data_IF_810379115897
#
_entry.id   IF_810379115897
#
_cell.length_a   1.000
_cell.length_b   1.000
_cell.length_c   1.000
_cell.angle_alpha   90.00
_cell.angle_beta   90.00
_cell.angle_gamma   90.00
#
_symmetry.space_group_name_H-M   'P 1'
#
loop_
_entity.id
_entity.type
_entity.pdbx_description
1 polymer ?
#
# COMPACT_ATOMS: atom_id res chain seq x y z
N UNK A 1 20.42 63.55 46.10
CA UNK A 1 18.81 63.80 45.63
C UNK A 1 18.70 63.13 44.71
N UNK A 2 18.61 61.70 44.16
CA UNK A 2 18.04 60.70 42.78
C UNK A 2 18.51 59.84 42.35
N UNK A 3 19.31 58.63 43.09
CA UNK A 3 19.09 57.26 43.02
C UNK A 3 17.84 56.54 43.22
N UNK A 4 16.89 56.93 44.19
CA UNK A 4 15.90 56.41 44.25
C UNK A 4 14.76 55.94 43.36
N UNK A 5 14.78 56.88 42.48
CA UNK A 5 13.57 56.96 41.46
C UNK A 5 14.19 56.15 39.87
N UNK A 6 15.52 55.77 39.95
CA UNK A 6 15.61 55.33 38.32
C UNK A 6 15.63 53.47 38.79
N UNK A 7 16.22 52.90 40.14
CA UNK A 7 15.88 51.60 40.49
C UNK A 7 14.24 51.57 40.68
N UNK A 8 13.15 52.43 41.14
CA UNK A 8 12.06 51.79 41.16
C UNK A 8 11.30 51.89 40.12
N UNK A 9 11.62 52.95 38.98
CA UNK A 9 11.06 52.57 37.66
C UNK A 9 11.68 51.04 36.57
N UNK A 10 13.16 51.10 36.92
CA UNK A 10 13.80 49.62 36.44
C UNK A 10 12.70 48.46 36.82
N UNK A 11 12.25 48.09 38.39
CA UNK A 11 11.68 47.84 39.39
C UNK A 11 10.28 47.47 38.54
N UNK A 12 9.97 48.37 38.52
CA UNK A 12 8.43 48.82 38.22
C UNK A 12 8.24 47.90 36.32
N UNK A 13 9.15 48.21 35.51
CA UNK A 13 9.10 47.91 34.17
C UNK A 13 9.63 45.72 33.89
N UNK A 14 10.05 45.27 35.45
CA UNK A 14 10.30 43.88 35.20
C UNK A 14 9.27 43.08 35.75
N UNK A 15 8.35 44.07 37.18
CA UNK A 15 7.02 43.29 37.39
C UNK A 15 5.84 43.76 36.52
N UNK A 16 5.60 44.13 35.64
CA UNK A 16 5.11 44.45 34.41
C UNK A 16 5.18 43.21 33.58
N UNK A 17 6.40 42.85 33.10
CA UNK A 17 6.82 41.92 32.15
C UNK A 17 6.62 40.19 32.53
N UNK A 18 6.96 40.07 34.25
CA UNK A 18 6.56 39.08 34.91
C UNK A 18 5.44 38.57 34.50
N UNK A 19 4.37 39.66 35.01
CA UNK A 19 2.35 39.55 34.80
C UNK A 19 2.32 39.13 33.23
N UNK A 20 3.48 39.80 32.06
CA UNK A 20 2.44 39.60 30.64
C UNK A 20 2.89 38.19 30.52
N UNK A 21 4.18 37.83 31.13
CA UNK A 21 4.24 36.36 30.79
C UNK A 21 3.43 35.63 31.21
N UNK A 22 2.91 35.65 32.55
CA UNK A 22 1.97 34.50 32.78
C UNK A 22 0.91 34.78 32.31
N UNK A 23 0.37 36.02 31.96
CA UNK A 23 -1.11 36.30 31.35
C UNK A 23 -1.04 35.42 29.58
N UNK A 24 0.69 35.91 29.19
CA UNK A 24 0.26 35.17 27.99
C UNK A 24 0.84 33.64 28.00
N UNK A 25 1.09 33.13 29.13
CA UNK A 25 0.99 31.51 29.02
C UNK A 25 -0.09 31.03 29.31
N UNK A 26 -1.37 31.46 30.15
CA UNK A 26 -2.56 30.99 30.46
C UNK A 26 -3.39 31.68 29.22
N UNK A 27 -3.62 32.36 28.47
CA UNK A 27 -4.02 32.62 27.42
C UNK A 27 -3.66 31.38 26.21
N UNK A 28 -2.15 31.30 26.01
CA UNK A 28 -1.90 30.05 24.91
C UNK A 28 -2.92 29.02 25.73
N UNK A 29 -2.64 28.39 26.80
CA UNK A 29 -3.13 27.41 27.68
C UNK A 29 -4.45 27.41 27.38
N UNK A 30 -5.23 28.40 27.75
CA UNK A 30 -7.16 28.51 27.57
C UNK A 30 -7.19 28.27 25.97
N UNK A 31 -6.38 28.98 25.28
CA UNK A 31 -6.52 28.40 23.67
C UNK A 31 -6.29 27.04 23.38
N UNK A 32 -5.19 26.39 23.78
CA UNK A 32 -5.26 25.08 23.93
C UNK A 32 -6.27 23.87 23.95
N UNK A 33 -6.85 24.29 25.59
CA UNK A 33 -7.92 24.04 25.62
C UNK A 33 -9.33 23.60 24.88
N UNK A 34 -9.29 25.02 24.64
CA UNK A 34 -10.42 25.52 23.56
C UNK A 34 -10.23 24.81 22.32
N UNK A 35 -9.28 24.75 21.88
CA UNK A 35 -8.42 24.40 20.33
C UNK A 35 -8.78 22.52 20.36
N UNK A 36 -8.69 21.80 21.53
CA UNK A 36 -8.46 20.41 21.74
C UNK A 36 -9.79 20.12 22.13
N UNK A 37 -11.26 20.91 22.47
CA UNK A 37 -12.56 20.47 22.58
C UNK A 37 -13.33 20.75 20.91
N UNK A 38 -12.81 21.96 20.10
CA UNK A 38 -13.76 22.58 18.75
C UNK A 38 -12.72 21.73 18.15
N UNK A 39 -11.20 22.09 17.86
CA UNK A 39 -11.09 21.59 16.21
C UNK A 39 -10.67 20.03 16.31
N UNK A 40 -10.79 19.86 17.65
CA UNK A 40 -10.51 18.32 17.41
C UNK A 40 -11.81 17.31 17.55
N UNK A 41 -12.74 18.02 17.80
CA UNK A 41 -14.20 17.08 17.88
C UNK A 41 -14.60 16.17 17.48
N UNK A 42 -14.43 16.68 15.89
CA UNK A 42 -14.16 15.41 14.82
C UNK A 42 -13.55 14.44 14.75
N UNK A 43 -14.12 13.02 15.03
CA UNK A 43 -13.33 12.00 15.34
C UNK A 43 -13.52 11.20 13.87
N UNK A 44 -14.13 11.04 13.12
CA UNK A 44 -14.76 9.94 12.08
C UNK A 44 -13.80 10.13 11.14
N UNK A 45 -13.34 9.15 10.36
CA UNK A 45 -12.51 8.53 9.52
C UNK A 45 -12.80 8.37 8.12
N UNK A 46 -14.59 8.86 7.74
CA UNK A 46 -14.83 8.85 6.45
C UNK A 46 -14.94 7.05 6.33
N UNK A 47 -15.98 7.27 5.30
CA UNK A 47 -16.49 5.46 4.87
C UNK A 47 -15.59 5.35 3.05
N UNK A 48 -15.21 6.40 2.70
CA UNK A 48 -15.08 6.58 1.24
C UNK A 48 -13.89 7.18 1.10
N UNK A 49 -12.73 6.97 0.10
CA UNK A 49 -11.57 7.54 -0.28
C UNK A 49 -11.97 9.13 -0.49
N UNK A 50 -12.82 9.83 -1.20
CA UNK A 50 -13.17 10.90 -0.96
C UNK A 50 -13.41 11.48 0.37
N UNK A 51 -14.34 10.81 1.16
CA UNK A 51 -14.49 11.58 2.73
C UNK A 51 -13.38 11.65 3.35
N UNK A 52 -12.53 10.46 2.87
CA UNK A 52 -10.90 10.33 4.13
C UNK A 52 -9.95 11.30 3.39
N UNK A 53 -10.06 11.56 1.80
CA UNK A 53 -9.27 13.15 1.34
C UNK A 53 -9.41 14.37 2.02
N UNK A 54 -11.26 14.39 2.22
CA UNK A 54 -11.30 15.59 2.31
C UNK A 54 -11.58 16.28 4.52
N UNK A 55 -11.84 15.61 5.00
CA UNK A 55 -11.21 15.29 6.08
C UNK A 55 -9.29 15.47 6.37
N UNK A 56 -8.77 15.07 5.97
CA UNK A 56 -7.27 15.06 5.27
C UNK A 56 -6.93 16.70 5.45
N UNK A 57 -7.67 16.93 4.33
CA UNK A 57 -7.38 18.74 3.75
C UNK A 57 -8.38 19.32 5.23
N UNK A 58 -9.28 19.32 5.62
CA UNK A 58 -9.81 20.04 7.07
C UNK A 58 -8.70 19.90 8.09
N UNK A 59 -7.95 18.86 8.25
CA UNK A 59 -7.08 18.51 9.29
C UNK A 59 -5.87 19.17 8.82
N UNK A 60 -5.15 19.76 7.53
CA UNK A 60 -4.25 20.29 7.14
C UNK A 60 -4.52 21.95 7.59
N UNK A 61 -5.62 22.43 7.11
CA UNK A 61 -6.18 23.45 8.17
C UNK A 61 -5.97 23.62 9.37
N UNK A 62 -6.43 22.63 10.14
CA UNK A 62 -6.02 22.83 11.47
C UNK A 62 -4.36 23.00 12.03
N UNK A 63 -3.79 22.02 11.40
CA UNK A 63 -2.85 21.98 11.17
C UNK A 63 -1.97 24.23 11.30
N UNK A 64 -2.32 24.70 9.97
CA UNK A 64 -2.30 25.43 9.84
C UNK A 64 -2.05 26.68 10.77
N UNK A 65 -3.60 26.19 11.52
CA UNK A 65 -4.15 27.37 12.74
C UNK A 65 -3.16 27.22 14.14
N UNK A 66 -2.75 25.79 14.19
CA UNK A 66 -2.04 25.63 15.32
C UNK A 66 -0.26 26.24 15.31
N UNK A 67 0.31 26.54 13.65
CA UNK A 67 1.43 26.73 13.54
C UNK A 67 1.67 28.02 14.08
N UNK A 68 0.68 29.06 14.10
CA UNK A 68 1.03 30.24 14.93
C UNK A 68 1.03 30.45 16.12
N UNK A 69 0.38 29.50 16.98
CA UNK A 69 0.32 29.19 18.63
C UNK A 69 1.31 28.64 19.12
N UNK A 70 1.56 27.79 17.95
CA UNK A 70 3.56 27.08 18.25
C UNK A 70 4.48 28.12 18.30
N UNK A 71 4.23 28.52 17.46
CA UNK A 71 5.48 29.81 16.82
C UNK A 71 5.24 30.43 18.48
N UNK A 72 4.50 31.29 18.77
CA UNK A 72 4.32 32.44 19.59
C UNK A 72 4.75 31.50 20.82
N UNK A 73 4.08 30.04 21.61
CA UNK A 73 4.82 29.47 22.77
C UNK A 73 6.31 29.33 22.33
N UNK A 74 7.14 28.97 21.23
CA UNK A 74 8.33 28.91 21.47
C UNK A 74 9.19 30.19 21.68
N UNK A 75 8.22 31.50 21.35
CA UNK A 75 9.21 32.54 21.73
C UNK A 75 9.01 33.26 22.86
N UNK A 76 7.60 32.52 23.51
CA UNK A 76 7.24 33.00 25.01
C UNK A 76 8.47 31.97 25.75
N UNK A 77 8.43 30.72 25.52
CA UNK A 77 9.16 29.77 26.33
C UNK A 77 10.91 30.31 26.22
N UNK A 78 11.37 30.72 25.22
CA UNK A 78 12.16 31.22 25.50
C UNK A 78 12.63 32.40 26.23
N UNK A 79 11.45 33.93 26.50
CA UNK A 79 11.62 34.71 27.27
C UNK A 79 11.42 33.91 28.70
N UNK A 80 10.62 32.96 28.65
CA UNK A 80 10.41 32.47 30.71
C UNK A 80 11.60 32.30 30.98
N UNK A 81 12.70 31.26 30.08
CA UNK A 81 13.50 30.54 30.45
C UNK A 81 14.85 31.51 30.69
N UNK A 82 14.58 33.19 29.92
CA UNK A 82 15.84 33.81 30.23
C UNK A 82 15.19 34.56 31.85
N UNK A 83 14.20 34.61 31.98
CA UNK A 83 13.37 35.40 32.87
C UNK A 83 13.55 34.62 34.56
N UNK A 84 13.42 32.87 34.07
CA UNK A 84 14.41 31.85 35.47
C UNK A 84 15.54 31.74 35.51
N UNK A 85 16.50 32.17 34.37
CA UNK A 85 18.34 32.60 34.78
C UNK A 85 18.62 33.56 35.38
N UNK A 86 17.50 34.71 35.42
CA UNK A 86 18.14 36.31 35.92
C UNK A 86 18.18 35.95 37.32
N UNK A 87 17.18 34.81 38.03
CA UNK A 87 16.95 34.12 38.99
C UNK A 87 16.00 35.45 40.06
N UNK A 88 15.87 34.80 41.58
CA UNK A 88 14.78 35.49 42.37
C UNK A 88 15.72 36.54 42.67
N UNK A 89 16.56 36.87 42.73
CA UNK A 89 17.70 38.35 43.32
C UNK A 89 16.81 39.70 42.55
N UNK A 90 16.64 39.40 41.34
CA UNK A 90 16.18 40.88 40.52
C UNK A 90 14.80 40.49 40.15
N UNK A 91 13.94 39.37 40.74
CA UNK A 91 12.42 39.22 40.50
C UNK A 91 11.60 39.70 42.00
N UNK A 92 12.63 39.74 43.65
CA UNK A 92 12.70 39.76 44.35
C UNK A 92 12.70 41.44 44.98
N UNK A 93 13.41 42.27 44.42
CA UNK A 93 13.87 43.49 44.91
C UNK A 93 12.27 44.47 44.58
N UNK A 94 11.05 43.58 44.26
CA UNK A 94 9.72 44.14 44.01
C UNK A 94 9.13 43.83 45.60
N UNK A 95 8.88 44.80 45.98
CA UNK A 95 7.73 45.03 47.14
C UNK A 95 6.24 45.03 46.76
N UNK A 96 5.69 43.67 46.59
CA UNK A 96 4.16 43.66 46.11
C UNK A 96 4.00 42.27 45.36
N UNK A 97 5.04 41.92 44.48
CA UNK A 97 5.03 40.63 43.45
C UNK A 97 4.55 39.30 44.13
N UNK A 98 3.65 38.37 44.53
CA UNK A 98 3.41 37.09 45.32
C UNK A 98 4.00 35.98 44.62
N UNK A 99 4.81 35.96 42.87
CA UNK A 99 4.78 34.91 41.87
C UNK A 99 6.48 34.85 42.36
N UNK A 100 6.70 33.96 42.69
CA UNK A 100 8.60 32.85 42.78
C UNK A 100 8.84 32.53 41.23
N UNK A 101 9.91 32.42 40.84
CA UNK A 101 10.49 31.51 39.59
C UNK A 101 10.25 30.11 39.96
N UNK A 102 9.65 29.71 40.79
CA UNK A 102 8.94 28.38 41.07
C UNK A 102 8.07 28.00 40.79
N UNK A 103 7.08 29.39 40.99
CA UNK A 103 5.62 29.28 40.23
C UNK A 103 5.80 29.50 38.64
N UNK A 104 6.34 30.70 37.94
CA UNK A 104 6.35 30.57 36.95
C UNK A 104 7.37 29.49 36.33
N UNK A 105 7.94 28.54 36.82
CA UNK A 105 8.71 27.45 36.18
C UNK A 105 7.40 26.06 36.22
N UNK A 106 6.74 26.14 37.24
CA UNK A 106 5.85 25.26 37.30
C UNK A 106 4.14 25.47 36.01
N UNK A 107 4.13 26.76 36.22
CA UNK A 107 3.14 27.30 34.75
C UNK A 107 3.85 27.15 33.51
N UNK A 108 4.78 27.09 33.22
CA UNK A 108 6.30 26.64 32.33
C UNK A 108 5.97 25.41 32.03
N UNK A 109 6.44 24.43 32.59
CA UNK A 109 6.05 23.09 32.65
C UNK A 109 4.86 22.71 32.88
N UNK A 110 3.31 22.95 33.38
CA UNK A 110 2.56 22.69 32.69
C UNK A 110 1.97 23.14 31.22
N UNK A 111 2.38 24.23 31.01
CA UNK A 111 2.36 25.03 29.54
C UNK A 111 2.65 24.08 28.34
N UNK A 112 3.86 23.51 29.21
CA UNK A 112 4.94 23.08 27.92
C UNK A 112 3.74 21.71 27.70
N UNK A 113 3.44 20.88 28.97
CA UNK A 113 2.76 19.99 28.87
C UNK A 113 1.26 19.58 28.18
N UNK A 114 1.03 20.71 28.11
CA UNK A 114 -0.56 21.23 27.40
C UNK A 114 -0.11 21.41 25.79
N UNK A 115 1.07 21.99 25.28
CA UNK A 115 1.49 21.99 24.18
C UNK A 115 1.90 20.40 23.33
N UNK A 116 2.74 19.64 24.30
CA UNK A 116 2.88 18.66 24.02
C UNK A 116 1.66 17.32 23.90
N UNK A 117 0.78 17.55 24.95
CA UNK A 117 -0.55 16.80 24.76
C UNK A 117 -1.46 16.74 23.23
N UNK A 118 -1.89 17.91 22.87
CA UNK A 118 -2.06 19.11 22.14
C UNK A 118 -1.55 18.45 20.81
N UNK A 119 -0.25 18.81 20.90
CA UNK A 119 0.72 17.97 19.41
C UNK A 119 0.86 16.78 18.92
N UNK A 120 0.22 15.96 20.45
CA UNK A 120 0.17 14.11 20.30
C UNK A 120 -1.10 14.05 19.52
N UNK A 121 -2.32 14.87 20.21
CA UNK A 121 -3.54 14.50 19.87
C UNK A 121 -3.73 14.82 18.09
N UNK A 122 -2.95 15.52 18.07
CA UNK A 122 -3.10 16.58 16.38
C UNK A 122 -2.15 15.33 16.02
N UNK A 123 -1.49 14.59 15.87
CA UNK A 123 -0.56 14.04 15.34
C UNK A 123 -1.20 12.48 15.10
N UNK A 124 -1.38 12.01 16.03
CA UNK A 124 -2.80 11.27 15.91
C UNK A 124 -3.80 11.09 15.20
N UNK A 125 -4.53 12.27 15.23
CA UNK A 125 -5.64 12.38 14.32
C UNK A 125 -4.77 12.77 13.16
N UNK A 126 -3.97 12.97 12.43
CA UNK A 126 -3.30 12.96 11.43
C UNK A 126 -3.27 11.67 10.96
N UNK A 127 -2.13 10.59 11.77
CA UNK A 127 -1.83 9.43 11.39
C UNK A 127 -3.20 8.54 10.75
N UNK A 128 -4.09 8.91 11.83
CA UNK A 128 -5.25 7.81 11.41
C UNK A 128 -5.85 8.11 10.46
N UNK A 129 -6.22 9.67 10.12
CA UNK A 129 -6.67 9.87 8.96
C UNK A 129 -5.99 9.42 7.40
N UNK A 130 -4.65 9.74 7.48
CA UNK A 130 -3.51 9.21 6.74
C UNK A 130 -3.49 7.38 6.27
N UNK A 131 -3.56 7.13 7.55
CA UNK A 131 -4.05 5.13 7.71
C UNK A 131 -5.58 5.10 6.73
N UNK A 132 -6.21 6.05 7.07
CA UNK A 132 -7.78 5.47 6.03
C UNK A 132 -7.82 6.34 4.75
N UNK A 133 -7.13 7.32 4.44
CA UNK A 133 -7.12 7.62 3.02
C UNK A 133 -6.19 6.25 2.58
N UNK A 134 -5.06 5.85 2.90
CA UNK A 134 -4.62 4.89 2.44
C UNK A 134 -5.52 3.60 1.80
N UNK A 135 -5.87 3.01 3.03
CA UNK A 135 -6.77 1.76 3.07
C UNK A 135 -7.94 2.20 2.14
N UNK A 136 -8.70 3.04 1.99
CA UNK A 136 -9.54 3.33 0.97
C UNK A 136 -9.50 3.60 -0.34
N UNK A 137 -8.39 4.32 -0.54
CA UNK A 137 -7.46 4.05 -2.46
C UNK A 137 -7.26 2.86 -2.07
N UNK A 138 -6.28 1.80 -1.44
CA UNK A 138 -5.69 0.24 -1.78
C UNK A 138 -7.22 -0.14 -2.36
N UNK A 139 -7.95 -0.18 -1.35
CA UNK A 139 -9.42 -1.26 -1.57
C UNK A 139 -10.27 -0.89 -2.64
N UNK A 140 -10.20 0.24 -3.28
CA UNK A 140 -10.76 1.40 -4.52
C UNK A 140 -10.21 0.72 -5.31
N UNK A 141 -8.74 0.59 -5.81
CA UNK A 141 -7.82 0.02 -6.50
C UNK A 141 -7.85 -1.41 -7.20
N UNK A 142 -8.29 -2.22 -6.00
CA UNK A 142 -8.63 -3.66 -6.02
C UNK A 142 -9.78 -4.20 -6.38
N UNK A 143 -10.81 -3.45 -5.97
CA UNK A 143 -12.33 -3.59 -6.86
C UNK A 143 -11.97 -3.33 -8.47
N UNK A 144 -11.09 -2.26 -8.57
CA UNK A 144 -11.53 -1.80 -9.93
C UNK A 144 -10.60 -2.97 -11.20
N UNK A 145 -9.40 -3.35 -10.48
CA UNK A 145 -8.51 -4.59 -11.14
C UNK A 145 -9.34 -6.06 -10.55
N UNK A 146 -9.95 -6.53 -9.64
CA UNK A 146 -10.85 -7.37 -9.40
C UNK A 146 -11.71 -7.53 -10.58
N UNK A 147 -12.88 -6.16 -11.08
CA UNK A 147 -13.11 -6.52 -12.03
C UNK A 147 -12.84 -6.90 -13.25
N UNK A 148 -11.72 -6.00 -13.87
CA UNK A 148 -11.02 -6.60 -14.99
C UNK A 148 -10.92 -7.65 -14.93
N UNK A 149 -10.31 -8.47 -14.35
CA UNK A 149 -10.06 -10.26 -14.25
C UNK A 149 -11.30 -11.02 -14.23
N UNK A 150 -12.47 -10.38 -13.49
CA UNK A 150 -13.80 -10.70 -14.17
C UNK A 150 -14.51 -11.22 -15.37
N UNK A 151 -13.59 -9.94 -16.08
CA UNK A 151 -14.58 -9.91 -17.87
C UNK A 151 -13.83 -11.35 -18.27
N UNK A 152 -15.08 -12.87 -18.88
CA UNK A 152 -14.55 -13.77 -19.35
C UNK A 152 -14.02 -13.58 -20.50
N UNK A 153 -14.97 -12.34 -21.34
CA UNK A 153 -14.68 -12.33 -22.91
C UNK A 153 -13.15 -11.64 -22.94
N UNK A 154 -12.39 -10.94 -22.11
CA UNK A 154 -10.96 -10.68 -22.66
C UNK A 154 -9.70 -11.44 -22.39
N UNK A 155 -10.20 -12.77 -21.49
CA UNK A 155 -9.16 -13.72 -21.36
C UNK A 155 -9.36 -15.08 -22.38
N UNK A 156 -9.88 -15.47 -22.94
CA UNK A 156 -10.17 -16.45 -23.65
C UNK A 156 -10.41 -16.10 -25.26
N UNK A 157 -9.02 -15.65 -25.82
CA UNK A 157 -9.32 -15.06 -27.59
C UNK A 157 -9.69 -16.37 -28.65
N UNK A 158 -11.06 -16.30 -29.52
CA UNK A 158 -10.61 -17.22 -29.97
C UNK A 158 -9.71 -17.04 -31.33
N UNK A 159 -8.76 -18.20 -31.31
CA UNK A 159 -7.52 -18.35 -32.23
C UNK A 159 -6.91 -19.15 -32.64
N UNK A 160 -6.37 -19.73 -33.64
CA UNK A 160 -5.87 -21.06 -34.06
C UNK A 160 -4.12 -20.58 -33.90
N UNK A 161 -3.81 -19.84 -33.18
CA UNK A 161 -2.43 -19.31 -33.21
C UNK A 161 -1.75 -19.51 -31.70
N UNK A 162 -0.89 -19.62 -31.49
CA UNK A 162 -0.28 -20.00 -29.91
C UNK A 162 0.28 -18.48 -29.31
N UNK A 163 0.78 -17.68 -30.63
CA UNK A 163 1.30 -16.37 -29.80
C UNK A 163 1.03 -15.63 -29.41
N UNK A 164 -1.00 -14.70 -29.74
CA UNK A 164 -1.62 -14.16 -28.97
C UNK A 164 -2.05 -14.88 -27.67
N UNK A 165 -2.45 -16.30 -27.71
CA UNK A 165 -2.60 -16.55 -26.47
C UNK A 165 -1.42 -16.64 -25.28
N UNK A 166 -0.05 -16.94 -25.39
CA UNK A 166 0.68 -16.95 -24.55
C UNK A 166 1.34 -14.91 -24.28
N UNK A 167 0.77 -14.33 -24.71
CA UNK A 167 0.52 -13.30 -24.84
C UNK A 167 -0.61 -12.48 -24.11
N UNK A 168 -1.87 -13.01 -24.18
CA UNK A 168 -2.79 -13.21 -22.81
C UNK A 168 -2.48 -13.69 -21.80
N UNK A 169 -2.04 -15.08 -22.04
CA UNK A 169 -1.16 -15.79 -20.56
C UNK A 169 -0.38 -14.83 -19.46
N UNK A 170 0.98 -14.23 -20.34
CA UNK A 170 1.53 -12.59 -19.64
C UNK A 170 0.82 -12.15 -18.96
N UNK A 171 -0.02 -11.27 -20.03
CA UNK A 171 -0.93 -10.16 -19.39
C UNK A 171 -1.96 -10.91 -18.53
N UNK A 172 -2.37 -11.77 -18.01
CA UNK A 172 -2.94 -12.67 -17.59
C UNK A 172 -2.84 -12.37 -16.06
N UNK A 173 -1.57 -13.51 -15.89
CA UNK A 173 -0.14 -13.50 -14.96
C UNK A 173 0.28 -11.92 -14.62
N UNK A 174 0.61 -11.37 -14.91
CA UNK A 174 0.91 -9.81 -14.52
C UNK A 174 -0.25 -9.05 -13.60
N UNK A 175 -1.08 -9.45 -14.09
CA UNK A 175 -2.33 -8.53 -13.44
C UNK A 175 -3.08 -9.50 -12.39
N UNK A 176 -2.62 -10.68 -12.04
CA UNK A 176 -2.86 -11.63 -10.89
C UNK A 176 -1.48 -11.08 -10.09
N UNK A 177 -0.47 -11.02 -10.13
CA UNK A 177 0.32 -10.41 -9.40
C UNK A 177 0.04 -9.33 -8.85
N UNK A 178 -0.38 -8.61 -10.16
CA UNK A 178 -0.74 -6.92 -9.55
C UNK A 178 -1.67 -7.34 -8.26
N UNK A 179 -2.84 -7.94 -8.64
CA UNK A 179 -3.58 -7.97 -7.58
C UNK A 179 -3.27 -8.32 -5.98
N UNK A 180 -2.52 -9.81 -6.05
CA UNK A 180 -2.16 -10.66 -4.98
C UNK A 180 -1.14 -9.69 -4.35
N UNK A 181 -0.88 -8.37 -4.45
CA UNK A 181 0.29 -7.83 -3.98
C UNK A 181 -1.04 -6.45 -3.18
N UNK A 182 -1.74 -6.14 -3.88
CA UNK A 182 -2.13 -5.30 -3.70
C UNK A 182 -3.56 -5.81 -2.45
N UNK A 183 -3.43 -7.05 -2.73
CA UNK A 183 -4.66 -7.61 -1.30
C UNK A 183 -3.67 -8.03 0.08
N UNK A 184 -2.40 -7.91 -0.26
CA UNK A 184 -1.60 -7.57 1.13
C UNK A 184 -1.07 -7.04 1.45
N UNK A 185 -1.14 -5.57 0.60
CA UNK A 185 -0.86 -4.26 1.16
C UNK A 185 -2.56 -3.76 1.72
N UNK A 186 -3.40 -4.18 1.57
CA UNK A 186 -4.80 -3.82 1.68
C UNK A 186 -5.50 -4.58 3.30
N UNK A 187 -4.98 -5.68 3.22
CA UNK A 187 -5.16 -6.21 4.52
C UNK A 187 -4.03 -5.84 5.63
N UNK A 188 -2.75 -5.00 5.13
CA UNK A 188 -1.65 -4.62 6.24
C UNK A 188 -2.22 -3.44 6.31
N UNK A 189 -2.63 -2.55 5.52
CA UNK A 189 -3.15 -1.06 6.01
C UNK A 189 -4.57 -1.07 6.80
N UNK A 190 -5.57 -1.83 6.07
CA UNK A 190 -6.85 -2.12 7.55
C UNK A 190 -6.35 -2.91 8.72
N UNK A 191 -5.70 -3.55 8.98
CA UNK A 191 -4.96 -4.20 10.15
C UNK A 191 -4.42 -2.83 11.19
N UNK A 192 -3.33 -2.18 10.37
CA UNK A 192 -3.37 -1.32 11.10
C UNK A 192 -4.10 0.07 11.19
N UNK A 193 -4.81 0.44 10.60
CA UNK A 193 -6.25 1.26 10.45
C UNK A 193 -6.45 0.90 11.84
N UNK A 194 -7.13 -0.47 12.00
CA UNK A 194 -8.01 -0.76 12.95
C UNK A 194 -7.17 -0.99 14.86
N UNK A 195 -5.85 -1.07 14.19
CA UNK A 195 -4.85 -0.82 15.43
C UNK A 195 -5.07 0.50 15.62
N UNK A 196 -4.72 1.26 14.87
CA UNK A 196 -4.79 2.96 15.44
C UNK A 196 -6.34 3.38 15.61
N UNK A 197 -7.39 3.00 15.47
CA UNK A 197 -8.85 2.97 16.22
C UNK A 197 -8.52 2.71 17.61
N UNK A 198 -8.03 1.24 17.35
CA UNK A 198 -7.70 1.13 19.25
C UNK A 198 -7.60 1.56 20.22
N UNK A 199 -5.99 2.24 19.82
CA UNK A 199 -5.64 3.18 21.04
C UNK A 199 -5.93 4.16 22.06
N UNK A 200 -6.23 3.91 22.88
CA UNK A 200 -6.70 4.96 24.01
C UNK A 200 -6.03 6.31 23.59
N UNK A 201 -6.97 7.29 23.68
CA UNK A 201 -6.41 8.79 23.79
C UNK A 201 -6.47 9.31 25.36
N UNK A 202 -5.48 9.96 26.32
CA UNK A 202 -5.70 10.82 27.28
C UNK A 202 -6.02 11.98 27.03
N UNK A 203 -6.56 12.53 28.60
CA UNK A 203 -6.55 14.27 28.32
C UNK A 203 -5.26 14.25 29.35
N UNK A 204 -5.34 15.67 29.58
CA UNK A 204 -4.20 16.32 30.54
C UNK A 204 -3.85 15.83 32.20
N UNK A 205 -5.25 15.20 32.30
CA UNK A 205 -5.58 14.92 33.63
C UNK A 205 -5.25 13.12 33.50
N UNK A 206 -4.71 12.45 32.56
CA UNK A 206 -4.86 11.00 32.76
C UNK A 206 -6.12 10.66 32.44
N UNK A 207 -6.82 10.99 32.17
CA UNK A 207 -8.26 10.27 32.14
C UNK A 207 -8.75 9.88 30.54
N UNK A 208 -9.62 8.95 30.17
CA UNK A 208 -9.80 8.39 28.89
C UNK A 208 -10.52 9.30 28.19
N UNK A 209 -9.95 9.90 27.26
CA UNK A 209 -11.60 10.20 26.28
C UNK A 209 -11.01 9.86 24.84
N UNK A 210 -10.77 8.97 24.76
CA UNK A 210 -10.62 7.52 23.34
C UNK A 210 -12.60 7.97 23.38
N UNK A 211 -12.39 8.38 21.64
CA UNK A 211 -13.77 8.51 21.10
C UNK A 211 -14.31 7.09 20.42
N UNK A 212 -15.64 6.80 20.72
CA UNK A 212 -16.56 5.97 19.75
C UNK A 212 -16.31 5.46 18.82
N UNK A 213 -14.89 4.11 18.63
CA UNK A 213 -15.10 3.92 17.20
C UNK A 213 -15.64 2.73 16.61
N UNK A 214 -17.05 2.13 17.41
CA UNK A 214 -17.82 1.08 17.11
C UNK A 214 -18.10 1.01 15.57
N UNK A 215 -18.24 1.76 15.07
CA UNK A 215 -18.81 2.38 13.40
C UNK A 215 -17.92 2.21 12.60
N UNK A 216 -16.90 2.54 13.05
CA UNK A 216 -15.05 2.90 11.92
C UNK A 216 -14.96 1.77 11.99
N UNK A 217 -14.90 0.86 13.46
CA UNK A 217 -14.14 -0.36 13.68
C UNK A 217 -15.27 -1.18 12.07
N UNK A 218 -15.92 -1.60 12.76
CA UNK A 218 -17.30 -2.40 12.08
C UNK A 218 -17.13 -2.16 10.35
N UNK A 219 -17.52 -0.55 9.80
CA UNK A 219 -17.28 -0.60 8.37
C UNK A 219 -15.35 -0.95 8.21
N UNK A 220 -14.34 -1.05 8.96
CA UNK A 220 -13.21 -1.37 8.42
C UNK A 220 -13.02 -2.40 8.37
N UNK A 221 -14.02 -3.52 9.39
CA UNK A 221 -14.05 -4.76 9.33
C UNK A 221 -14.73 -5.26 8.25
N UNK A 222 -15.91 -5.10 7.50
CA UNK A 222 -16.56 -5.20 6.47
C UNK A 222 -15.79 -4.91 5.59
N UNK A 223 -15.27 -4.26 5.21
CA UNK A 223 -14.80 -3.54 3.97
C UNK A 223 -13.36 -4.64 3.85
N UNK A 224 -12.62 -4.87 4.72
CA UNK A 224 -11.71 -5.99 4.78
C UNK A 224 -12.20 -7.36 4.13
N UNK A 225 -13.38 -7.46 4.86
CA UNK A 225 -13.93 -8.76 4.71
C UNK A 225 -14.62 -8.70 2.88
N UNK A 226 -15.58 -7.63 2.72
CA UNK A 226 -15.26 -7.84 1.19
C UNK A 226 -14.58 -7.68 0.38
N UNK A 227 -13.07 -6.72 0.31
CA UNK A 227 -12.49 -6.77 -0.07
C UNK A 227 -11.59 -8.47 -0.52
N UNK A 228 -11.45 -9.50 0.61
CA UNK A 228 -10.88 -10.80 0.70
C UNK A 228 -12.32 -11.19 -0.57
N UNK A 229 -13.15 -11.33 0.02
CA UNK A 229 -14.26 -12.25 -1.07
C UNK A 229 -13.84 -11.97 -2.40
N UNK A 230 -13.97 -10.45 -2.94
CA UNK A 230 -13.62 -9.91 -4.08
C UNK A 230 -12.57 -10.39 -4.71
N UNK A 231 -11.46 -10.25 -4.37
CA UNK A 231 -9.71 -10.80 -4.27
C UNK A 231 -10.20 -12.56 -4.41
N UNK A 232 -10.52 -13.37 -3.74
CA UNK A 232 -10.53 -14.90 -3.94
C UNK A 232 -11.45 -14.79 -4.70
N UNK A 233 -12.63 -14.36 -5.20
CA UNK A 233 -13.33 -14.58 -6.20
C UNK A 233 -12.26 -14.29 -7.97
N UNK A 234 -11.83 -13.31 -7.92
CA UNK A 234 -11.11 -12.68 -9.22
C UNK A 234 -9.61 -13.48 -9.23
N UNK A 235 -9.00 -13.95 -7.85
CA UNK A 235 -8.29 -14.94 -8.06
C UNK A 235 -8.06 -16.42 -8.31
N UNK A 236 -9.49 -17.12 -8.44
CA UNK A 236 -9.82 -18.05 -8.70
C UNK A 236 -10.01 -18.30 -9.94
N UNK A 237 -10.77 -16.80 -10.91
CA UNK A 237 -11.00 -16.72 -11.91
C UNK A 237 -9.83 -16.63 -13.04
N UNK A 238 -8.52 -15.71 -12.25
CA UNK A 238 -7.14 -15.95 -13.35
C UNK A 238 -6.88 -16.96 -13.21
N UNK A 239 -6.83 -18.19 -12.24
CA UNK A 239 -6.46 -19.41 -12.17
C UNK A 239 -6.65 -20.72 -13.52
N UNK A 240 -8.16 -20.47 -13.18
CA UNK A 240 -8.96 -20.77 -14.33
C UNK A 240 -8.96 -21.05 -15.53
N UNK A 241 -8.80 -18.80 -15.88
CA UNK A 241 -8.51 -18.60 -17.40
C UNK A 241 -6.65 -18.83 -17.75
N UNK A 242 -5.98 -19.02 -16.52
CA UNK A 242 -4.03 -19.43 -16.76
C UNK A 242 -4.57 -21.05 -17.41
N UNK A 243 -5.36 -21.67 -16.64
CA UNK A 243 -4.97 -23.29 -16.92
C UNK A 243 -5.67 -23.58 -18.22
N UNK A 244 -6.97 -22.98 -18.86
CA UNK A 244 -7.89 -23.03 -20.41
C UNK A 244 -6.68 -22.44 -21.01
N UNK A 245 -5.65 -21.64 -21.08
CA UNK A 245 -4.87 -20.92 -21.86
C UNK A 245 -3.61 -21.65 -22.08
N UNK A 246 -2.95 -22.75 -20.83
CA UNK A 246 -1.84 -23.51 -21.03
C UNK A 246 -2.07 -24.68 -22.03
N UNK A 247 -3.78 -25.14 -21.35
CA UNK A 247 -3.99 -26.08 -22.34
C UNK A 247 -4.27 -25.98 -23.92
N UNK A 248 -5.04 -24.70 -23.94
CA UNK A 248 -4.76 -24.03 -25.63
C UNK A 248 -3.88 -24.15 -26.29
N UNK A 249 -2.86 -23.80 -25.58
CA UNK A 249 -1.27 -23.33 -25.78
C UNK A 249 -0.66 -24.86 -26.52
N UNK A 250 -0.50 -25.71 -24.97
CA UNK A 250 -0.45 -26.77 -25.72
C UNK A 250 -0.91 -27.62 -27.12
N UNK A 251 -2.59 -27.74 -26.94
CA UNK A 251 -3.16 -28.35 -28.04
C UNK A 251 -2.98 -28.01 -29.09
N UNK A 252 -2.70 -26.77 -29.31
CA UNK A 252 -2.21 -26.01 -30.12
C UNK A 252 -0.66 -26.36 -30.99
N UNK A 253 0.26 -26.21 -30.33
CA UNK A 253 1.30 -26.69 -30.44
C UNK A 253 1.33 -27.96 -30.98
N UNK A 254 0.40 -29.21 -30.35
CA UNK A 254 0.70 -30.83 -30.68
C UNK A 254 0.18 -30.85 -31.84
N UNK A 255 -1.32 -29.77 -31.94
CA UNK A 255 -1.70 -29.65 -33.47
C UNK A 255 -0.64 -29.60 -35.19
N UNK A 256 -0.30 -28.41 -34.31
CA UNK A 256 1.05 -27.94 -35.37
C UNK A 256 2.46 -29.38 -35.65
N UNK A 257 2.62 -29.69 -34.42
CA UNK A 257 3.89 -30.74 -34.43
C UNK A 257 3.38 -31.93 -35.49
N UNK A 258 1.91 -32.61 -35.08
CA UNK A 258 1.23 -33.28 -35.91
C UNK A 258 1.46 -33.25 -37.13
N UNK A 259 0.80 -32.15 -37.69
CA UNK A 259 0.81 -31.41 -38.89
C UNK A 259 2.21 -31.85 -39.71
N UNK A 260 3.22 -31.16 -39.19
CA UNK A 260 4.25 -31.16 -39.19
C UNK A 260 5.32 -32.56 -39.87
N UNK A 261 5.08 -33.69 -38.31
CA UNK A 261 5.19 -34.81 -38.80
C UNK A 261 4.48 -35.57 -40.24
N UNK A 262 2.59 -35.20 -40.19
CA UNK A 262 2.44 -35.77 -41.93
C UNK A 262 2.71 -34.94 -42.92
N UNK A 263 3.75 -34.40 -42.86
CA UNK A 263 4.10 -33.74 -43.94
C UNK A 263 5.63 -34.53 -44.17
N UNK A 264 6.54 -34.69 -42.83
CA UNK A 264 7.44 -34.92 -43.19
C UNK A 264 7.24 -36.70 -43.21
N UNK A 265 6.39 -37.17 -42.70
CA UNK A 265 6.15 -39.14 -43.86
C UNK A 265 5.70 -39.07 -44.65
N UNK A 266 5.06 -37.80 -45.41
CA UNK A 266 4.55 -37.85 -46.60
C UNK A 266 5.45 -37.72 -48.09
N UNK A 267 7.15 -36.90 -47.27
CA UNK A 267 7.68 -35.89 -48.16
C UNK A 267 8.54 -37.54 -48.28
N UNK A 268 8.91 -37.88 -47.27
CA UNK A 268 10.03 -38.93 -47.28
C UNK A 268 8.76 -40.58 -47.51
N UNK A 269 7.86 -40.73 -47.56
CA UNK A 269 7.07 -41.88 -48.42
C UNK A 269 7.36 -41.60 -50.10
N UNK A 270 7.03 -40.39 -50.31
CA UNK A 270 7.60 -39.98 -51.59
C UNK A 270 9.06 -39.93 -52.48
N UNK A 271 10.02 -39.73 -51.70
CA UNK A 271 11.30 -39.61 -51.58
C UNK A 271 11.39 -41.39 -51.95
N UNK A 272 10.89 -42.30 -50.94
CA UNK A 272 10.84 -43.62 -50.98
C UNK A 272 10.56 -44.37 -52.30
N UNK A 273 9.25 -44.13 -52.74
CA UNK A 273 8.78 -44.27 -53.87
C UNK A 273 9.40 -44.19 -55.44
N UNK A 274 10.32 -42.75 -55.24
CA UNK A 274 11.35 -42.31 -56.48
C UNK A 274 12.33 -42.97 -56.27
N UNK A 275 13.36 -43.48 -54.88
CA UNK A 275 13.89 -43.94 -54.93
C UNK A 275 14.15 -45.50 -55.60
N UNK A 276 13.02 -46.54 -54.97
CA UNK A 276 12.86 -47.53 -55.31
C UNK A 276 12.01 -48.14 -56.46
N UNK A 277 12.07 -47.60 -57.54
CA UNK A 277 11.25 -48.16 -58.80
C UNK A 277 11.73 -48.79 -59.76
N UNK A 278 13.31 -49.13 -59.32
CA UNK A 278 13.66 -50.37 -59.94
C UNK A 278 14.63 -51.18 -59.00
N UNK A 279 14.62 -52.30 -59.50
CA UNK A 279 15.46 -53.74 -58.84
C UNK A 279 16.95 -53.72 -59.88
N UNK A 280 17.66 -53.66 -59.10
CA UNK A 280 19.31 -52.96 -59.43
C UNK A 280 19.31 -54.73 -60.76
N UNK A 281 20.01 -53.93 -61.84
CA UNK A 281 20.55 -55.38 -62.60
C UNK A 281 21.94 -55.90 -62.47
N UNK A 282 22.52 -55.13 -61.47
CA UNK A 282 23.93 -55.25 -61.24
C UNK A 282 24.42 -55.79 -60.02
N UNK A 283 25.48 -57.02 -59.55
CA UNK A 283 25.66 -57.07 -58.19
C UNK A 283 26.32 -55.71 -57.27
N UNK A 284 26.91 -54.86 -57.85
CA UNK A 284 27.27 -53.59 -57.06
C UNK A 284 26.04 -52.45 -57.19
N UNK A 285 24.87 -52.28 -58.58
CA UNK A 285 23.62 -51.83 -58.08
C UNK A 285 23.01 -52.59 -56.95
N UNK A 286 22.79 -53.78 -56.76
CA UNK A 286 22.28 -54.35 -55.64
C UNK A 286 22.49 -53.91 -54.40
N UNK A 287 23.88 -54.20 -53.85
CA UNK A 287 24.60 -53.68 -52.86
C UNK A 287 24.39 -51.83 -52.51
N UNK A 288 24.48 -50.98 -53.74
CA UNK A 288 24.03 -49.78 -53.44
C UNK A 288 22.74 -49.72 -53.29
N UNK A 289 21.77 -50.14 -54.04
CA UNK A 289 20.25 -49.69 -53.45
C UNK A 289 19.90 -50.50 -51.78
N UNK A 290 20.39 -51.29 -51.21
CA UNK A 290 20.91 -52.06 -49.58
C UNK A 290 21.39 -51.05 -49.31
N UNK A 291 21.75 -50.75 -49.43
CA UNK A 291 22.47 -49.40 -47.79
C UNK A 291 21.56 -48.70 -48.10
N UNK A 292 21.36 -48.10 -49.19
CA UNK A 292 20.16 -46.78 -49.58
C UNK A 292 19.31 -47.06 -48.57
N UNK A 293 17.99 -48.69 -48.60
CA UNK A 293 17.40 -49.12 -47.83
C UNK A 293 17.71 -48.86 -46.76
N UNK A 294 18.63 -49.17 -46.28
CA UNK A 294 19.17 -49.69 -44.94
C UNK A 294 19.04 -48.44 -43.99
N UNK A 295 19.72 -47.14 -44.15
CA UNK A 295 19.78 -45.77 -44.00
C UNK A 295 18.38 -45.58 -44.13
N UNK A 296 17.43 -45.69 -44.89
CA UNK A 296 15.89 -45.06 -44.78
C UNK A 296 15.22 -46.00 -43.85
N UNK A 297 15.69 -47.21 -43.59
CA UNK A 297 15.08 -47.78 -42.36
C UNK A 297 15.24 -46.90 -41.04
N UNK A 298 16.38 -47.11 -40.74
CA UNK A 298 16.51 -46.42 -39.79
C UNK A 298 16.11 -44.30 -39.71
N UNK A 299 15.80 -43.99 -40.34
CA UNK A 299 14.96 -42.78 -40.77
C UNK A 299 13.93 -43.14 -40.16
N UNK A 300 13.01 -43.96 -40.90
CA UNK A 300 11.80 -44.15 -41.02
C UNK A 300 11.43 -44.58 -39.50
N UNK A 301 12.63 -45.66 -38.67
CA UNK A 301 12.38 -45.70 -37.11
C UNK A 301 12.37 -44.84 -36.37
N UNK A 302 13.12 -43.90 -36.46
CA UNK A 302 13.51 -42.58 -35.92
C UNK A 302 12.48 -41.73 -36.37
N UNK A 303 11.71 -41.33 -37.47
CA UNK A 303 10.43 -40.94 -37.67
C UNK A 303 9.26 -41.41 -36.32
N UNK A 304 9.00 -42.48 -36.68
CA UNK A 304 7.60 -43.60 -35.92
C UNK A 304 8.26 -42.73 -34.51
N UNK A 305 9.43 -43.55 -34.10
CA UNK A 305 9.45 -43.25 -32.57
C UNK A 305 9.02 -41.54 -32.07
N UNK A 306 9.26 -40.33 -32.73
CA UNK A 306 9.47 -39.26 -32.60
C UNK A 306 7.65 -39.18 -32.71
N UNK A 307 7.28 -39.43 -33.59
CA UNK A 307 5.56 -39.56 -33.37
C UNK A 307 4.92 -40.33 -32.67
N UNK A 308 5.44 -41.37 -31.84
CA UNK A 308 5.01 -41.76 -31.25
C UNK A 308 5.34 -41.06 -29.48
N UNK A 309 6.21 -40.69 -29.53
CA UNK A 309 6.70 -39.71 -28.41
C UNK A 309 5.88 -38.43 -28.24
N UNK A 310 5.74 -37.80 -29.73
CA UNK A 310 4.54 -36.91 -29.52
C UNK A 310 2.90 -37.11 -29.19
N UNK A 311 2.87 -38.21 -29.75
CA UNK A 311 1.49 -38.44 -29.22
C UNK A 311 1.20 -39.35 -27.53
N UNK A 312 2.71 -39.49 -26.96
CA UNK A 312 2.33 -39.74 -25.26
C UNK A 312 2.19 -38.46 -25.17
N UNK A 313 3.49 -38.04 -25.18
CA UNK A 313 3.30 -36.46 -24.53
C UNK A 313 2.18 -35.64 -24.52
N UNK A 314 1.27 -35.87 -25.45
CA UNK A 314 0.11 -35.69 -25.52
C UNK A 314 -1.23 -35.91 -24.96
N UNK A 315 -1.21 -37.56 -24.89
CA UNK A 315 -2.08 -38.02 -23.87
C UNK A 315 -1.57 -37.52 -22.55
N UNK A 316 -0.73 -37.63 -22.11
CA UNK A 316 -0.11 -37.01 -20.61
C UNK A 316 -0.28 -35.81 -20.25
N UNK A 317 -0.42 -35.21 -21.16
CA UNK A 317 -0.70 -33.26 -20.97
C UNK A 317 -2.37 -33.22 -20.94
N UNK A 318 -3.11 -34.30 -21.50
CA UNK A 318 -4.41 -33.48 -21.75
C UNK A 318 -5.08 -34.34 -21.02
N UNK A 319 -4.63 -35.41 -19.81
CA UNK A 319 -4.80 -36.06 -19.05
C UNK A 319 -4.83 -35.88 -17.92
N UNK A 320 -3.81 -35.31 -17.23
CA UNK A 320 -3.39 -34.67 -15.97
C UNK A 320 -2.89 -32.84 -15.88
#
# INVERSE_FOLDING_TARGET
MRPYGVAREALTVVCLQVRELETEMNDIGKWLVSAGQTLLAETSIGTTTDQAEALLREHEAIELKCRETYGRWAGLRYRVEDALDRGDGDLRALADHRTTTTDLRSLKDYTDTLVRTFASRLDRRRTLILASVRFHRIAHQMEERCHILLQAHRWLPHTDDVEPLKKTLRELTARKEAIDYLASEGTRAGEKLLDLLTVGVKDLSGRDITPDYTAELNHVHALLTAQQEHYCRAARQADLYKLRLQQNIQLLTCQRDVRQAHRWLRALLEALIKAHSHVGRSSDEIRRLKAEHQQFQVCVCVCVCVCVCVCVCVCVCVFN
#
